data_IF_420520670491
#
_entry.id   IF_420520670491
#
_cell.length_a   1.000
_cell.length_b   1.000
_cell.length_c   1.000
_cell.angle_alpha   90.00
_cell.angle_beta   90.00
_cell.angle_gamma   90.00
#
_symmetry.space_group_name_H-M   'P 1'
#
loop_
_entity.id
_entity.type
_entity.pdbx_description
1 polymer ?
#
# COMPACT_ATOMS: atom_id res chain seq x y z
N UNK A 1 12.85 15.00 16.35
CA UNK A 1 12.52 13.47 17.22
C UNK A 1 12.57 12.57 16.32
N UNK A 2 13.06 11.69 16.79
CA UNK A 2 13.82 9.95 15.74
C UNK A 2 12.49 9.21 16.37
N UNK A 3 11.13 8.84 16.05
CA UNK A 3 10.18 8.14 16.32
C UNK A 3 10.76 6.35 16.17
N UNK A 4 10.86 5.96 17.42
CA UNK A 4 10.77 4.37 17.37
C UNK A 4 10.22 3.92 16.19
N UNK A 5 11.12 2.99 16.20
CA UNK A 5 10.03 1.62 15.01
C UNK A 5 8.85 1.45 15.51
N UNK A 6 8.73 1.02 16.92
CA UNK A 6 7.28 0.63 17.54
C UNK A 6 6.31 2.03 17.72
N UNK A 7 6.68 3.08 17.74
CA UNK A 7 6.14 4.29 17.48
C UNK A 7 5.36 4.72 15.89
N UNK A 8 6.36 4.12 15.26
CA UNK A 8 5.97 4.55 13.69
C UNK A 8 4.07 3.49 13.48
N UNK A 9 4.40 2.22 14.08
CA UNK A 9 3.56 1.18 14.36
C UNK A 9 2.18 1.85 14.72
N UNK A 10 2.18 2.23 15.81
CA UNK A 10 0.90 2.97 16.90
C UNK A 10 0.82 3.91 15.85
N UNK A 11 1.31 5.09 15.44
CA UNK A 11 0.94 6.17 14.41
C UNK A 11 0.11 5.62 13.24
N UNK A 12 0.89 4.54 12.57
CA UNK A 12 0.16 4.33 11.30
C UNK A 12 -1.30 3.35 11.78
N UNK A 13 -1.27 2.14 12.53
CA UNK A 13 -2.40 1.97 13.05
C UNK A 13 -3.33 2.56 13.84
N UNK A 14 -3.13 3.78 14.23
CA UNK A 14 -4.14 5.13 14.72
C UNK A 14 -4.79 5.55 13.37
N UNK A 15 -4.47 5.28 12.38
CA UNK A 15 -4.64 6.55 10.88
C UNK A 15 -5.63 5.11 10.03
N UNK A 16 -5.70 3.80 10.39
CA UNK A 16 -6.17 2.92 9.72
C UNK A 16 -7.55 3.21 10.14
N UNK A 17 -8.82 2.94 8.99
CA UNK A 17 -10.39 3.25 9.53
C UNK A 17 -10.90 1.64 8.62
N UNK A 18 -12.21 1.96 8.93
CA UNK A 18 -12.93 0.26 8.52
C UNK A 18 -12.30 -0.84 8.02
N UNK A 19 -12.65 -1.72 7.23
CA UNK A 19 -11.80 -2.29 7.00
C UNK A 19 -10.59 -2.86 7.34
N UNK A 20 -9.72 -2.12 7.54
CA UNK A 20 -8.47 -1.55 7.48
C UNK A 20 -8.02 -1.98 9.25
N UNK A 21 -8.85 -1.16 9.67
CA UNK A 21 -8.69 -1.71 11.55
C UNK A 21 -8.76 -2.83 11.58
N UNK A 22 -9.80 -3.40 11.57
CA UNK A 22 -10.28 -4.38 11.54
C UNK A 22 -9.51 -5.56 11.24
N UNK A 23 -8.81 -5.62 10.05
CA UNK A 23 -7.93 -6.14 9.11
C UNK A 23 -6.69 -6.47 10.22
N UNK A 24 -5.81 -5.28 10.65
CA UNK A 24 -4.95 -4.69 11.94
C UNK A 24 -5.25 -5.65 13.05
N UNK A 25 -6.42 -5.76 13.55
CA UNK A 25 -6.83 -6.08 14.86
C UNK A 25 -6.41 -7.65 14.80
N UNK A 26 -6.60 -8.78 13.03
CA UNK A 26 -6.64 -9.83 13.19
C UNK A 26 -5.21 -10.23 13.17
N UNK A 27 -4.61 -9.31 12.34
CA UNK A 27 -3.00 -9.52 11.38
C UNK A 27 -2.06 -9.60 12.82
N UNK A 28 -2.15 -8.94 13.76
CA UNK A 28 -1.54 -8.39 14.62
C UNK A 28 -1.12 -9.32 15.60
N UNK A 29 -2.32 -10.15 15.38
CA UNK A 29 -2.78 -11.45 16.72
C UNK A 29 -1.74 -12.50 16.08
N UNK A 30 -1.27 -12.36 14.52
CA UNK A 30 -0.65 -13.45 14.19
C UNK A 30 1.17 -13.02 14.07
N UNK A 31 1.43 -12.06 14.54
CA UNK A 31 3.09 -11.37 14.48
C UNK A 31 3.28 -12.16 16.26
N UNK A 32 4.70 -12.81 16.09
CA UNK A 32 5.08 -13.07 17.34
C UNK A 32 6.04 -12.01 18.31
N UNK A 33 6.49 -11.31 16.97
CA UNK A 33 7.20 -10.08 17.41
C UNK A 33 6.33 -9.30 18.46
N UNK A 34 7.54 -9.00 19.76
CA UNK A 34 6.98 -7.72 20.86
C UNK A 34 8.16 -7.03 21.10
N UNK A 35 8.18 -5.69 20.93
CA UNK A 35 7.11 -4.76 19.95
C UNK A 35 7.21 -5.51 18.53
N UNK A 36 6.05 -5.21 17.67
CA UNK A 36 5.91 -4.80 16.37
C UNK A 36 6.92 -4.28 16.36
N UNK A 37 8.04 -4.74 15.18
CA UNK A 37 8.83 -3.43 14.64
C UNK A 37 7.78 -3.47 12.96
N UNK A 38 8.53 -1.62 12.88
CA UNK A 38 7.98 -1.40 11.52
C UNK A 38 7.85 -2.01 10.41
N UNK A 39 8.95 -3.28 10.30
CA UNK A 39 8.86 -3.64 9.39
C UNK A 39 8.31 -4.51 9.19
N UNK A 40 8.12 -5.34 9.85
CA UNK A 40 6.70 -6.38 10.20
C UNK A 40 5.46 -5.71 10.03
N UNK A 41 4.89 -4.88 10.49
CA UNK A 41 3.76 -4.42 10.05
C UNK A 41 3.71 -3.84 8.37
N UNK A 42 4.64 -3.28 7.86
CA UNK A 42 4.85 -2.79 6.13
C UNK A 42 5.03 -3.82 5.41
N UNK A 43 5.40 -4.94 5.73
CA UNK A 43 5.42 -5.93 4.97
C UNK A 43 3.76 -6.92 5.09
N UNK A 44 3.32 -7.50 6.29
CA UNK A 44 1.90 -7.44 6.22
C UNK A 44 0.96 -6.71 5.54
N UNK A 45 1.00 -5.09 5.63
CA UNK A 45 0.49 -3.93 4.96
C UNK A 45 0.39 -3.97 3.83
N UNK A 46 1.42 -4.10 3.06
CA UNK A 46 1.74 -4.49 1.46
C UNK A 46 1.52 -5.54 1.12
N UNK A 47 1.48 -7.04 1.46
CA UNK A 47 0.99 -8.35 1.36
C UNK A 47 -0.62 -7.88 1.08
N UNK A 48 -1.16 -7.21 2.23
CA UNK A 48 -2.73 -7.53 2.17
C UNK A 48 -3.11 -6.49 1.04
N UNK A 49 -2.56 -5.05 0.93
CA UNK A 49 -3.09 -4.40 0.19
C UNK A 49 -2.59 -4.09 -1.24
N UNK A 50 -1.43 -4.54 -1.29
CA UNK A 50 -0.62 -4.46 -2.05
C UNK A 50 0.01 -5.67 -2.98
N UNK A 51 -0.73 -6.62 -3.04
CA UNK A 51 0.01 -8.06 -3.62
C UNK A 51 0.43 -7.80 -5.39
N UNK A 52 1.14 -8.97 -5.33
CA UNK A 52 1.47 -8.63 -6.63
C UNK A 52 0.36 -8.72 -7.91
N UNK A 53 -0.50 -9.93 -7.77
CA UNK A 53 -1.30 -9.74 -8.33
C UNK A 53 -1.93 -8.24 -8.93
N UNK A 54 -2.10 -7.45 -7.90
CA UNK A 54 -2.06 -5.76 -7.82
C UNK A 54 -1.42 -5.16 -8.66
N UNK A 55 0.17 -5.26 -8.35
CA UNK A 55 0.82 -4.59 -9.10
C UNK A 55 1.55 -4.95 -10.69
N UNK A 56 0.96 -6.39 -10.77
CA UNK A 56 1.04 -7.00 -12.16
C UNK A 56 -0.04 -6.19 -13.22
N UNK A 57 -1.38 -6.52 -12.49
CA UNK A 57 -2.10 -5.79 -12.80
C UNK A 57 -2.27 -4.06 -13.47
N UNK A 58 -1.68 -3.15 -12.24
CA UNK A 58 -1.06 -2.12 -12.69
C UNK A 58 -0.12 -1.78 -13.81
N UNK A 59 0.91 -2.66 -13.95
CA UNK A 59 1.52 -3.09 -14.75
C UNK A 59 1.14 -3.17 -16.06
N UNK A 60 0.34 -3.87 -16.11
CA UNK A 60 -0.26 -4.49 -17.38
C UNK A 60 -1.33 -3.26 -17.72
N UNK A 61 -1.90 -2.45 -17.36
CA UNK A 61 -2.67 -1.12 -17.14
C UNK A 61 -1.86 -0.06 -18.05
N UNK A 62 -0.58 -0.24 -17.31
CA UNK A 62 0.50 0.89 -17.55
C UNK A 62 0.82 0.54 -19.25
N UNK A 63 1.56 -1.04 -19.60
CA UNK A 63 1.14 -1.34 -21.07
C UNK A 63 0.76 -1.49 -21.90
N UNK A 64 -0.62 -1.58 -21.53
CA UNK A 64 -1.93 -0.89 -22.45
C UNK A 64 -2.33 0.48 -22.26
N UNK A 65 -1.80 1.19 -21.51
CA UNK A 65 -2.46 2.68 -21.77
C UNK A 65 -2.20 2.87 -22.65
N UNK A 66 -3.01 3.75 -24.05
CA UNK A 66 -2.87 4.44 -24.92
C UNK A 66 -3.86 6.11 -24.94
N UNK A 67 -3.48 6.55 -25.35
CA UNK A 67 -4.24 7.95 -24.90
C UNK A 67 -5.31 8.11 -25.47
N UNK A 68 -5.99 7.21 -26.66
CA UNK A 68 -7.28 6.93 -26.75
C UNK A 68 -7.78 8.33 -27.43
N UNK A 69 -9.41 8.86 -27.06
CA UNK A 69 -10.29 9.57 -26.50
C UNK A 69 -9.75 10.81 -25.37
N UNK A 70 -8.73 10.09 -24.98
CA UNK A 70 -8.57 10.92 -23.39
C UNK A 70 -8.48 12.54 -23.57
N UNK A 71 -8.12 13.28 -23.49
CA UNK A 71 -7.29 14.45 -22.67
C UNK A 71 -5.14 14.38 -22.50
N UNK A 72 -5.24 14.82 -23.01
CA UNK A 72 -3.31 15.01 -22.80
C UNK A 72 -3.62 14.84 -21.31
N UNK A 73 -4.14 15.93 -20.44
CA UNK A 73 -4.32 16.03 -18.69
C UNK A 73 -4.77 15.02 -18.22
N UNK A 74 -5.94 14.25 -18.77
CA UNK A 74 -6.06 12.81 -18.25
C UNK A 74 -5.21 11.90 -18.42
N UNK A 75 -4.62 11.38 -19.31
CA UNK A 75 -3.73 10.57 -19.94
C UNK A 75 -2.33 10.80 -19.12
N UNK A 76 -1.73 12.09 -18.87
CA UNK A 76 -0.47 12.37 -18.05
C UNK A 76 -0.56 11.93 -17.10
N UNK A 77 -1.94 11.83 -16.34
CA UNK A 77 -2.32 11.92 -14.71
C UNK A 77 -2.59 10.37 -14.74
N UNK A 78 -3.41 9.49 -15.58
CA UNK A 78 -3.10 8.33 -15.52
C UNK A 78 -1.49 7.89 -15.38
N UNK A 79 -0.75 8.15 -16.77
CA UNK A 79 0.73 7.91 -16.72
C UNK A 79 1.37 7.76 -15.43
N UNK A 80 0.93 9.00 -14.87
CA UNK A 80 2.14 8.96 -13.48
C UNK A 80 1.41 8.44 -12.41
N UNK A 81 0.35 7.81 -12.48
CA UNK A 81 -0.08 7.14 -11.34
C UNK A 81 0.41 5.46 -11.81
N UNK A 82 -0.06 5.27 -12.96
CA UNK A 82 0.67 3.72 -12.84
C UNK A 82 2.03 3.76 -13.30
N UNK A 83 2.94 4.44 -13.78
CA UNK A 83 4.18 4.56 -13.44
C UNK A 83 4.83 4.43 -12.20
N UNK A 84 4.11 4.35 -11.02
CA UNK A 84 4.49 4.60 -9.83
C UNK A 84 4.88 2.56 -9.33
N UNK A 85 4.18 1.96 -10.52
CA UNK A 85 4.52 0.60 -10.33
C UNK A 85 5.49 -0.08 -11.61
N UNK A 86 6.06 0.28 -12.19
CA UNK A 86 6.66 0.01 -12.92
C UNK A 86 8.56 0.11 -12.62
#
# INVERSE_FOLDING_TARGET
MKCSNDQWVILATYLLQGEADHWWDTAKGTIVETPILWASFQDRFFDQYFPQSYKDACIFKFFMLEQGDMSIACYDQRFNELSRYV
#
